data_IF_962560735319
#
_entry.id   IF_962560735319
#
_cell.length_a   1.000
_cell.length_b   1.000
_cell.length_c   1.000
_cell.angle_alpha   90.00
_cell.angle_beta   90.00
_cell.angle_gamma   90.00
#
_symmetry.space_group_name_H-M   'P 1'
#
loop_
_entity.id
_entity.type
_entity.pdbx_description
1 polymer ?
#
# COMPACT_ATOMS: atom_id res chain seq x y z
N UNK A 1 -11.92 5.51 -14.36
CA UNK A 1 -12.13 4.67 -14.71
C UNK A 1 -11.16 3.90 -13.65
N UNK A 2 -11.58 2.65 -13.15
CA UNK A 2 -10.74 1.49 -12.10
C UNK A 2 -10.63 1.55 -10.64
N UNK A 3 -11.52 1.69 -10.36
CA UNK A 3 -12.03 1.39 -8.69
C UNK A 3 -12.37 -0.07 -8.19
N UNK A 4 -12.86 0.03 -9.16
CA UNK A 4 -13.19 -1.78 -8.93
C UNK A 4 -12.80 -2.89 -9.60
N UNK A 5 -11.77 -3.01 -10.62
CA UNK A 5 -11.11 -4.01 -11.27
C UNK A 5 -8.95 -3.34 -11.13
N UNK A 6 -8.61 -4.52 -10.76
CA UNK A 6 -7.49 -4.09 -10.68
C UNK A 6 -7.13 -3.78 -12.15
N UNK A 7 -5.19 -2.97 -12.17
CA UNK A 7 -4.64 -3.01 -13.66
C UNK A 7 -4.06 -4.65 -13.80
N UNK A 8 -4.22 -4.79 -15.43
CA UNK A 8 -3.40 -5.98 -15.22
C UNK A 8 -2.17 -6.01 -15.76
N UNK A 9 -1.61 -4.61 -15.71
CA UNK A 9 0.28 -4.70 -15.51
C UNK A 9 0.72 -5.40 -14.40
N UNK A 10 0.04 -4.58 -12.94
CA UNK A 10 0.73 -4.73 -11.49
C UNK A 10 -0.19 -5.55 -10.54
N UNK A 11 -1.54 -5.82 -11.33
CA UNK A 11 -2.80 -6.31 -10.50
C UNK A 11 -3.25 -5.77 -9.35
N UNK A 12 -2.54 -4.18 -8.72
CA UNK A 12 -2.82 -3.53 -8.21
C UNK A 12 -4.54 -2.57 -8.21
N UNK A 13 -5.13 -2.43 -7.32
CA UNK A 13 -6.64 -1.32 -7.48
C UNK A 13 -5.32 0.06 -7.61
N UNK A 14 -5.79 1.54 -7.64
CA UNK A 14 -5.42 2.37 -7.18
C UNK A 14 -5.27 2.68 -6.10
N UNK A 15 -5.81 2.52 -4.95
CA UNK A 15 -5.15 2.71 -3.45
C UNK A 15 -4.51 1.56 -2.88
N UNK A 16 -4.50 0.39 -3.34
CA UNK A 16 -3.39 -0.62 -2.88
C UNK A 16 -2.26 0.19 -4.07
N UNK A 17 -2.06 0.49 -4.92
CA UNK A 17 -0.91 0.75 -5.30
C UNK A 17 0.27 2.11 -4.60
N UNK A 18 -0.97 3.28 -4.01
CA UNK A 18 -0.46 4.54 -3.34
C UNK A 18 -0.40 4.22 -2.15
N UNK A 19 -0.43 2.88 -1.25
CA UNK A 19 -0.21 2.64 -0.28
C UNK A 19 1.17 1.89 -0.39
N UNK A 20 1.39 0.77 -1.25
CA UNK A 20 2.67 -0.01 -1.27
C UNK A 20 3.54 1.14 -2.08
N UNK A 21 3.53 2.44 -2.71
CA UNK A 21 4.22 3.41 -2.94
C UNK A 21 4.40 4.49 -2.23
N UNK A 22 3.81 5.00 -1.39
CA UNK A 22 3.67 5.65 -0.20
C UNK A 22 5.09 4.80 0.69
N UNK A 23 4.55 3.82 0.86
CA UNK A 23 5.57 2.95 2.03
C UNK A 23 6.68 2.54 1.94
N UNK A 24 7.04 2.58 0.28
CA UNK A 24 8.35 2.73 -0.26
C UNK A 24 9.13 3.82 -0.14
N UNK A 25 8.19 4.95 0.22
CA UNK A 25 8.96 6.63 -0.56
C UNK A 25 9.50 6.83 1.41
N UNK A 26 8.20 6.49 2.21
CA UNK A 26 8.42 6.59 3.45
C UNK A 26 10.02 5.65 3.88
N UNK A 27 10.30 4.67 2.79
CA UNK A 27 11.75 4.27 3.19
C UNK A 27 11.14 2.62 4.17
N UNK A 28 9.95 2.58 4.24
CA UNK A 28 9.18 1.11 5.35
C UNK A 28 9.61 -0.49 4.11
N UNK A 29 10.61 -0.18 3.91
CA UNK A 29 11.11 -1.75 3.29
C UNK A 29 11.27 -2.91 4.29
N UNK A 30 11.34 -3.87 3.86
CA UNK A 30 11.40 -5.49 4.66
C UNK A 30 11.86 -5.16 5.91
N UNK A 31 13.45 -4.90 5.51
CA UNK A 31 14.26 -4.62 6.73
C UNK A 31 14.57 -2.93 7.80
N UNK A 32 13.51 -2.66 7.35
CA UNK A 32 12.81 -1.66 7.80
C UNK A 32 11.96 -1.92 9.33
N UNK A 33 12.47 -0.79 10.09
CA UNK A 33 11.27 -0.68 11.74
C UNK A 33 9.68 -0.41 10.94
N UNK A 34 8.54 -1.81 11.76
CA UNK A 34 7.61 -1.01 11.28
C UNK A 34 7.27 0.43 12.18
N UNK A 35 6.31 0.60 11.36
CA UNK A 35 5.45 2.07 11.63
C UNK A 35 4.07 2.24 11.73
N UNK A 36 3.46 2.70 12.90
CA UNK A 36 2.07 3.12 13.41
C UNK A 36 1.52 3.22 11.88
N UNK A 37 0.38 2.06 11.84
CA UNK A 37 -0.72 2.31 10.59
C UNK A 37 -0.77 3.81 10.07
N UNK A 38 -1.56 4.17 11.11
CA UNK A 38 -1.70 6.01 10.88
C UNK A 38 -1.18 6.59 10.29
N UNK A 39 0.35 6.81 10.49
CA UNK A 39 1.30 7.28 9.73
C UNK A 39 1.57 6.74 8.58
N UNK A 40 1.23 6.10 7.96
CA UNK A 40 1.20 5.44 6.37
C UNK A 40 0.14 5.88 5.73
N UNK A 41 -1.27 5.53 6.81
CA UNK A 41 -2.42 6.30 6.22
C UNK A 41 -2.55 7.86 5.79
N UNK A 42 -1.98 8.34 6.54
CA UNK A 42 -2.02 9.95 6.75
C UNK A 42 -0.95 10.27 5.28
N UNK A 43 0.06 10.04 5.62
CA UNK A 43 0.99 9.73 4.27
C UNK A 43 0.02 9.75 2.92
N UNK A 44 -0.83 8.67 3.16
CA UNK A 44 -1.43 8.51 1.54
C UNK A 44 -2.68 9.30 1.56
N UNK A 45 -3.57 9.53 2.36
CA UNK A 45 -4.14 11.08 2.11
C UNK A 45 -3.97 12.25 2.00
N UNK A 46 -2.58 12.59 2.30
CA UNK A 46 -1.89 13.82 2.65
C UNK A 46 -1.50 14.09 0.96
N UNK A 47 -1.22 12.65 0.66
CA UNK A 47 -0.09 13.33 -1.31
C UNK A 47 -1.21 12.51 -2.10
N UNK A 48 -1.54 11.21 -1.96
CA UNK A 48 -2.40 10.59 -3.19
C UNK A 48 -3.47 10.40 -3.18
N UNK A 49 -4.20 10.06 -2.26
CA UNK A 49 -5.93 9.76 -2.15
C UNK A 49 -6.52 10.91 -1.03
N UNK A 50 -6.85 11.72 -1.26
CA UNK A 50 -7.83 12.42 -0.50
C UNK A 50 -9.37 12.15 -0.10
N UNK A 51 -9.39 11.21 0.26
CA UNK A 51 -10.69 10.86 0.54
C UNK A 51 -10.80 10.26 1.94
N UNK A 52 -11.92 9.24 2.21
CA UNK A 52 -12.12 8.85 4.06
C UNK A 52 -10.77 8.10 4.36
N UNK A 53 -10.38 7.94 5.32
CA UNK A 53 -9.27 7.18 5.63
C UNK A 53 -9.25 5.45 6.07
N UNK A 54 -10.94 5.37 6.20
CA UNK A 54 -11.04 3.99 6.19
C UNK A 54 -11.14 3.37 5.07
N UNK A 55 -11.14 3.86 4.06
CA UNK A 55 -10.84 3.18 2.82
C UNK A 55 -9.47 2.97 2.48
N UNK A 56 -8.66 3.60 3.26
CA UNK A 56 -7.19 3.71 2.89
C UNK A 56 -6.65 2.72 4.11
N UNK A 57 -7.22 2.70 5.12
CA UNK A 57 -6.96 1.46 5.95
C UNK A 57 -7.03 0.16 6.20
N UNK A 58 -8.73 -0.16 5.41
CA UNK A 58 -8.75 -1.26 5.15
C UNK A 58 -8.29 -2.14 3.95
N UNK A 59 -7.90 -1.22 2.74
CA UNK A 59 -7.39 -1.50 1.80
C UNK A 59 -5.86 -1.73 2.40
N UNK A 60 -5.29 -1.24 3.20
CA UNK A 60 -3.86 -1.53 3.73
C UNK A 60 -4.02 -3.18 5.16
N UNK A 61 -4.88 -3.78 5.56
CA UNK A 61 -5.14 -4.00 6.24
C UNK A 61 -5.55 -5.80 5.22
N UNK A 62 -6.44 -5.14 4.39
CA UNK A 62 -5.96 -6.31 3.69
C UNK A 62 -4.97 -6.93 2.94
N UNK A 63 -4.55 -6.37 2.40
CA UNK A 63 -2.74 -6.54 2.16
C UNK A 63 -2.18 -7.19 3.32
N UNK A 64 -2.21 -7.07 4.62
CA UNK A 64 -1.59 -7.88 5.22
C UNK A 64 -1.97 -9.41 5.81
N UNK A 65 -3.09 -9.07 5.76
CA UNK A 65 -4.03 -10.95 5.65
C UNK A 65 -3.70 -11.68 4.71
N UNK A 66 -2.94 -13.10 5.54
CA UNK A 66 -2.34 -13.85 5.09
C UNK A 66 -3.11 -15.03 4.71
N UNK A 67 -4.69 -14.76 5.08
CA UNK A 67 -5.68 -15.51 4.37
C UNK A 67 -6.47 -14.78 3.26
N UNK A 68 -6.51 -13.84 3.11
CA UNK A 68 -6.75 -12.65 2.21
C UNK A 68 -5.92 -12.35 1.06
N UNK A 69 -4.23 -12.83 0.76
CA UNK A 69 -3.82 -12.69 -0.21
C UNK A 69 -2.67 -13.89 -0.07
N UNK A 70 -2.65 -14.70 -0.70
CA UNK A 70 -1.48 -15.83 -1.04
C UNK A 70 -0.16 -15.84 -0.72
N UNK A 71 0.25 -14.26 -0.99
CA UNK A 71 1.56 -13.49 -0.99
C UNK A 71 1.43 -12.29 -0.17
N UNK A 72 1.31 -11.48 0.97
CA UNK A 72 1.22 -10.65 1.58
C UNK A 72 2.08 -9.24 1.17
N UNK A 73 1.93 -8.41 0.97
CA UNK A 73 2.51 -7.30 0.51
C UNK A 73 3.00 -6.42 1.36
N UNK A 74 2.57 -6.67 2.79
CA UNK A 74 2.01 -5.73 3.72
C UNK A 74 2.73 -6.45 4.96
N UNK A 75 4.08 -6.43 5.96
CA UNK A 75 3.94 -6.95 7.19
C UNK A 75 3.43 -6.09 7.84
N UNK A 76 2.42 -6.53 8.81
CA UNK A 76 1.32 -6.14 9.49
C UNK A 76 2.00 -6.59 11.19
N UNK A 77 2.16 -5.47 12.15
CA UNK A 77 2.01 -5.97 13.70
C UNK A 77 0.94 -5.62 14.63
N UNK A 78 0.20 -6.32 15.23
CA UNK A 78 -1.10 -6.18 15.66
C UNK A 78 -2.33 -6.74 15.39
N UNK A 79 -2.98 -6.28 15.67
CA UNK A 79 -4.85 -7.51 15.35
C UNK A 79 -4.98 -6.46 13.82
N UNK A 80 -4.90 -7.25 12.84
CA UNK A 80 -5.07 -7.12 11.41
C UNK A 80 -6.37 -7.90 11.17
N UNK A 81 -7.52 -8.32 12.12
CA UNK A 81 -8.49 -9.51 11.63
C UNK A 81 -8.29 -10.98 11.87
N UNK A 82 -9.26 -11.57 11.74
CA UNK A 82 -9.19 -12.90 11.54
C UNK A 82 -10.07 -13.56 10.58
N UNK A 83 -9.87 -15.07 10.23
CA UNK A 83 -10.97 -15.74 9.20
C UNK A 83 -12.29 -15.86 10.40
N UNK A 84 -12.41 -15.91 10.92
CA UNK A 84 -13.78 -15.68 12.15
C UNK A 84 -14.54 -14.99 12.15
N UNK A 85 -13.90 -13.63 11.78
CA UNK A 85 -14.85 -12.58 11.53
C UNK A 85 -14.50 -11.08 12.58
N UNK A 86 -13.31 -11.62 13.64
CA UNK A 86 -13.06 -10.34 13.99
C UNK A 86 -12.53 -9.05 13.21
N UNK A 87 -12.73 -8.13 13.27
CA UNK A 87 -11.96 -6.95 12.88
C UNK A 87 -10.93 -6.23 12.90
N UNK A 88 -10.22 -5.55 12.09
CA UNK A 88 -8.96 -5.59 12.50
C UNK A 88 -9.04 -4.65 13.82
N UNK A 89 -8.04 -3.67 14.68
CA UNK A 89 -7.50 -3.28 15.44
C UNK A 89 -7.48 -1.55 14.75
N UNK A 90 -8.12 -0.79 15.48
CA UNK A 90 -7.93 1.10 14.61
C UNK A 90 -6.41 1.24 14.82
N UNK A 91 -6.11 1.71 13.29
CA UNK A 91 -4.98 2.29 12.91
C UNK A 91 -3.70 2.57 14.07
N UNK A 92 -3.88 2.94 15.07
CA UNK A 92 -3.27 3.79 16.10
C UNK A 92 -2.91 2.67 17.47
N UNK A 93 -3.16 1.17 16.94
CA UNK A 93 -2.60 0.10 17.75
C UNK A 93 -2.12 -1.03 16.54
N UNK A 94 -1.96 -0.59 15.75
CA UNK A 94 -1.18 -1.86 14.60
C UNK A 94 0.19 -0.87 13.65
N UNK A 95 0.95 -1.57 13.45
CA UNK A 95 2.25 -0.64 12.54
C UNK A 95 2.54 -1.91 11.87
N UNK A 96 2.91 -1.53 10.39
CA UNK A 96 3.20 -1.79 9.29
C UNK A 96 4.72 -2.03 8.62
N UNK A 97 4.79 -2.58 7.99
CA UNK A 97 6.15 -2.14 6.68
C UNK A 97 6.05 -3.35 5.51
N UNK A 98 6.45 -2.89 4.56
CA UNK A 98 6.50 -3.78 3.39
C UNK A 98 7.09 -5.21 3.75
N UNK A 99 6.69 -6.21 3.04
CA UNK A 99 6.89 -7.26 3.44
C UNK A 99 8.27 -7.21 2.09
N UNK A 100 9.45 -8.53 1.99
CA UNK A 100 9.92 -8.96 0.85
C UNK A 100 9.36 -9.32 -0.65
N UNK A 101 8.34 -9.73 -0.67
CA UNK A 101 7.90 -9.71 -1.96
C UNK A 101 7.33 -8.90 -2.40
N UNK A 102 7.25 -8.17 -1.79
CA UNK A 102 6.59 -6.68 -2.57
C UNK A 102 7.16 -5.75 -3.10
N UNK A 103 8.68 -6.05 -3.19
CA UNK A 103 10.02 -5.28 -3.54
C UNK A 103 10.15 -6.33 -4.71
N UNK A 104 9.50 -7.15 -5.44
CA UNK A 104 9.29 -7.34 -6.82
C UNK A 104 7.91 -6.53 -7.69
N UNK A 105 7.18 -6.20 -6.57
CA UNK A 105 6.36 -5.08 -7.38
C UNK A 105 7.09 -3.53 -7.56
N UNK A 106 7.64 -3.39 -6.65
CA UNK A 106 8.05 -1.52 -6.63
C UNK A 106 9.94 -1.71 -6.38
N UNK A 107 10.55 -2.95 -7.19
CA UNK A 107 11.94 -2.08 -7.60
C UNK A 107 12.26 -1.75 -8.71
N UNK A 108 13.15 -1.20 -9.02
CA UNK A 108 13.10 0.06 -10.11
C UNK A 108 12.52 1.28 -10.44
N UNK A 109 11.78 1.22 -9.47
CA UNK A 109 10.50 2.10 -9.93
C UNK A 109 10.85 3.35 -10.40
N UNK A 110 11.66 3.96 -9.98
CA UNK A 110 12.80 5.55 -10.05
C UNK A 110 13.76 5.49 -11.48
N UNK A 111 13.62 4.36 -12.10
CA UNK A 111 14.62 4.29 -12.75
C UNK A 111 13.85 4.86 -14.68
N UNK A 112 13.16 5.22 -14.61
CA UNK A 112 12.10 5.07 -15.97
C UNK A 112 11.72 3.89 -16.34
N UNK A 113 11.45 2.99 -15.15
CA UNK A 113 10.79 1.74 -15.86
C UNK A 113 8.94 1.80 -16.28
N UNK A 114 8.73 3.02 -15.63
CA UNK A 114 7.05 3.28 -15.38
C UNK A 114 6.72 4.63 -15.87
N UNK A 115 5.52 4.63 -16.23
CA UNK A 115 5.26 6.59 -16.11
C UNK A 115 4.77 6.97 -15.05
N UNK A 116 4.81 8.32 -14.47
CA UNK A 116 4.37 8.97 -13.28
C UNK A 116 3.71 9.84 -14.01
N UNK A 117 2.50 10.19 -13.27
CA UNK A 117 1.98 11.21 -13.41
C UNK A 117 1.37 12.19 -12.49
N UNK A 118 1.37 13.66 -12.61
CA UNK A 118 1.42 14.32 -11.12
C UNK A 118 -0.07 14.21 -10.36
N UNK A 119 -0.06 13.93 -9.04
CA UNK A 119 -1.28 13.77 -7.77
C UNK A 119 -2.17 14.55 -8.55
N UNK A 120 -3.22 14.27 -7.50
CA UNK A 120 -4.59 15.36 -7.07
C UNK A 120 -4.62 16.74 -7.40
N UNK A 121 -3.30 17.45 -6.75
CA UNK A 121 -2.83 18.81 -6.87
C UNK A 121 -2.00 19.60 -7.84
N UNK A 122 -1.21 18.29 -8.21
CA UNK A 122 0.09 18.32 -9.15
C UNK A 122 0.94 18.80 -7.64
N UNK A 123 1.44 18.74 -6.90
CA UNK A 123 2.51 19.17 -5.57
C UNK A 123 3.01 17.38 -5.96
N UNK A 124 3.01 16.49 -6.00
CA UNK A 124 3.89 15.18 -5.74
C UNK A 124 3.42 14.40 -7.76
N UNK A 125 4.39 13.67 -7.60
CA UNK A 125 3.70 12.68 -8.58
C UNK A 125 3.78 11.50 -7.97
N UNK A 126 2.89 10.48 -9.04
CA UNK A 126 2.65 9.18 -8.58
C UNK A 126 2.72 8.08 -9.42
N UNK A 127 3.06 6.71 -9.58
CA UNK A 127 3.30 6.28 -10.62
C UNK A 127 2.13 5.46 -11.28
N UNK A 128 1.73 5.61 -12.64
CA UNK A 128 0.60 4.95 -13.10
C UNK A 128 0.20 3.53 -13.01
N UNK A 129 1.12 2.83 -13.38
CA UNK A 129 1.81 1.69 -12.86
C UNK A 129 3.30 1.13 -12.06
N UNK A 130 2.88 -0.49 -11.42
CA UNK A 130 3.96 -0.91 -10.54
C UNK A 130 4.69 -1.56 -11.46
N UNK A 131 6.39 -1.74 -11.34
CA UNK A 131 7.02 -2.39 -12.46
C UNK A 131 6.98 -3.79 -12.38
N UNK A 132 6.18 -4.48 -11.01
CA UNK A 132 5.75 -5.54 -11.55
C UNK A 132 6.27 -7.09 -11.76
N UNK A 133 7.57 -7.44 -11.57
CA UNK A 133 8.59 -8.34 -12.09
C UNK A 133 8.15 -9.85 -11.90
N UNK A 134 7.27 -10.13 -11.85
CA UNK A 134 6.52 -11.63 -11.72
C UNK A 134 5.68 -11.61 -12.66
#
# INVERSE_FOLDING_TARGET
KGRALPEVSDGQKPVQRRILFAMRDMGLTAGAKPVKSARVVGEILGKYHPHGDSSAYEAMVRMAQDFTLRYPLIDGIGNFGSRDGDGAAAMRYTEARLTPIAELLLSEINQGTVDFVPNYDGAFDEPLHLPARL
#
